data_IF_347599788087
#
_entry.id   IF_347599788087
#
_cell.length_a   1.000
_cell.length_b   1.000
_cell.length_c   1.000
_cell.angle_alpha   90.00
_cell.angle_beta   90.00
_cell.angle_gamma   90.00
#
_symmetry.space_group_name_H-M   'P 1'
#
loop_
_entity.id
_entity.type
_entity.pdbx_description
1 polymer ?
#
# COMPACT_ATOMS: atom_id res chain seq x y z
N UNK A 1 28.89 -15.32 -1.71
CA UNK A 1 28.28 -13.63 -0.81
C UNK A 1 27.11 -13.09 -0.72
N UNK A 2 26.68 -12.68 0.54
CA UNK A 2 25.66 -12.26 1.01
C UNK A 2 24.54 -11.09 -0.26
N UNK A 3 23.30 -11.56 0.19
CA UNK A 3 22.59 -10.20 -0.54
C UNK A 3 22.66 -9.70 0.46
N UNK A 4 23.05 -7.87 0.00
CA UNK A 4 22.77 -6.94 0.89
C UNK A 4 21.26 -6.60 0.90
N UNK A 5 20.48 -5.81 2.26
CA UNK A 5 19.77 -5.48 2.43
C UNK A 5 19.25 -3.90 2.12
N UNK A 6 18.76 -3.83 1.05
CA UNK A 6 17.82 -2.89 0.27
C UNK A 6 16.71 -2.14 1.11
N UNK A 7 16.83 -1.31 2.02
CA UNK A 7 15.75 -0.62 3.09
C UNK A 7 15.13 0.15 2.29
N UNK A 8 13.73 0.37 2.32
CA UNK A 8 13.24 1.62 1.66
C UNK A 8 14.01 2.91 2.75
N UNK A 9 13.80 3.58 2.10
CA UNK A 9 14.34 5.46 2.32
C UNK A 9 12.96 6.15 1.98
N UNK A 10 12.87 7.23 3.03
CA UNK A 10 11.44 8.42 2.63
C UNK A 10 12.39 9.24 1.72
N UNK A 11 13.88 9.20 1.23
CA UNK A 11 14.02 10.53 0.78
C UNK A 11 14.34 10.02 -1.01
N UNK A 12 14.20 8.57 -1.02
CA UNK A 12 14.44 7.44 -2.12
C UNK A 12 13.13 6.77 -2.48
N UNK A 13 11.88 6.73 -2.24
CA UNK A 13 10.99 5.99 -2.86
C UNK A 13 9.52 6.62 -2.75
N UNK A 14 8.35 6.17 -4.02
CA UNK A 14 7.39 6.65 -3.95
C UNK A 14 6.40 5.34 -4.33
N UNK A 15 5.21 5.80 -3.82
CA UNK A 15 4.27 5.38 -3.58
C UNK A 15 3.21 4.94 -4.90
N UNK A 16 2.80 3.97 -5.37
CA UNK A 16 1.79 4.15 -6.47
C UNK A 16 0.77 2.90 -6.18
N UNK A 17 -0.51 4.08 -6.16
CA UNK A 17 -1.71 3.25 -5.68
C UNK A 17 -2.29 3.04 -7.43
N UNK A 18 -2.52 1.86 -7.14
CA UNK A 18 -3.06 1.18 -8.52
C UNK A 18 -4.33 1.10 -8.60
N UNK A 19 -5.20 1.30 -9.68
CA UNK A 19 -6.67 0.72 -9.79
C UNK A 19 -7.64 0.32 -8.19
N UNK A 20 -7.47 1.33 -7.37
CA UNK A 20 -8.39 0.71 -5.91
C UNK A 20 -9.51 1.79 -6.14
N UNK A 21 -10.12 1.37 -7.54
CA UNK A 21 -11.50 2.12 -7.47
C UNK A 21 -13.02 1.37 -7.00
N UNK A 22 -13.71 2.03 -6.31
CA UNK A 22 -15.13 1.35 -6.08
C UNK A 22 -15.45 0.28 -6.56
N UNK A 23 -15.64 -0.49 -8.17
CA UNK A 23 -16.64 -1.30 -8.41
C UNK A 23 -15.25 -2.46 -8.44
N UNK A 24 -13.51 -2.44 -8.32
CA UNK A 24 -12.83 -3.38 -8.28
C UNK A 24 -12.71 -3.86 -7.29
N UNK A 25 -12.95 -3.39 -5.77
CA UNK A 25 -12.76 -2.99 -4.73
C UNK A 25 -13.47 -4.35 -4.30
N UNK A 26 -14.89 -4.75 -4.78
CA UNK A 26 -15.90 -5.65 -4.34
C UNK A 26 -15.49 -6.87 -5.19
N UNK A 27 -14.33 -7.05 -5.50
CA UNK A 27 -14.00 -8.15 -6.40
C UNK A 27 -13.18 -8.71 -5.67
N UNK A 28 -12.30 -8.34 -4.66
CA UNK A 28 -11.45 -9.13 -3.50
C UNK A 28 -12.60 -9.89 -2.27
N UNK A 29 -11.93 -10.93 -2.31
CA UNK A 29 -12.50 -12.15 -1.72
C UNK A 29 -11.53 -12.96 -0.40
N UNK A 30 -10.35 -12.54 -0.51
CA UNK A 30 -9.34 -13.10 -0.04
C UNK A 30 -9.00 -12.22 1.11
N UNK A 31 -9.74 -10.77 0.80
CA UNK A 31 -9.43 -10.05 2.23
C UNK A 31 -10.69 -9.49 2.57
N UNK A 32 -11.31 -9.40 4.31
CA UNK A 32 -12.31 -9.32 4.74
C UNK A 32 -12.16 -7.46 4.19
N UNK A 33 -13.54 -7.58 3.76
CA UNK A 33 -13.92 -6.11 3.50
C UNK A 33 -13.64 -4.82 3.83
N UNK A 34 -14.07 -4.87 5.38
CA UNK A 34 -13.74 -3.86 6.25
C UNK A 34 -11.99 -3.23 6.95
N UNK A 35 -11.68 -4.57 6.42
CA UNK A 35 -10.10 -4.56 6.48
C UNK A 35 -9.18 -4.44 5.61
N UNK A 36 -9.64 -4.42 4.25
CA UNK A 36 -8.80 -4.18 2.98
C UNK A 36 -9.05 -2.95 3.25
N UNK A 37 -9.86 -2.03 3.12
CA UNK A 37 -10.69 -0.69 3.43
C UNK A 37 -9.79 -0.01 4.26
N UNK A 38 -9.26 -0.55 5.50
CA UNK A 38 -8.69 0.04 6.68
C UNK A 38 -7.17 0.10 6.18
N UNK A 39 -6.67 -1.08 5.20
CA UNK A 39 -5.38 -1.08 4.70
C UNK A 39 -5.26 -0.38 3.41
N UNK A 40 -5.64 -0.19 3.27
CA UNK A 40 -5.62 1.53 1.47
C UNK A 40 -6.11 2.35 2.66
N UNK A 41 -6.38 2.80 3.11
CA UNK A 41 -6.37 4.12 4.13
C UNK A 41 -5.37 4.48 4.82
N UNK A 42 -4.88 3.52 5.45
CA UNK A 42 -3.25 3.22 6.17
C UNK A 42 -2.44 3.61 5.53
N UNK A 43 -2.29 2.66 4.62
CA UNK A 43 -1.17 2.72 3.49
C UNK A 43 -1.10 3.92 2.77
N UNK A 44 -2.20 4.83 2.31
CA UNK A 44 -2.38 5.84 1.77
C UNK A 44 -1.65 7.33 3.29
N UNK A 45 -2.26 6.87 3.64
CA UNK A 45 -1.99 7.95 5.15
C UNK A 45 -0.38 7.87 5.70
N UNK A 46 0.36 7.01 5.34
CA UNK A 46 1.59 6.31 5.62
C UNK A 46 2.60 7.43 4.58
N UNK A 47 1.95 6.84 3.18
CA UNK A 47 2.75 8.04 2.24
C UNK A 47 2.35 9.34 2.24
N UNK A 48 1.15 9.91 2.75
CA UNK A 48 1.21 11.37 3.27
C UNK A 48 1.99 12.11 4.09
N UNK A 49 2.18 10.61 5.33
CA UNK A 49 2.75 11.14 6.39
C UNK A 49 4.60 11.36 5.93
N UNK A 50 5.07 10.54 5.14
CA UNK A 50 6.61 10.44 4.57
C UNK A 50 6.90 11.28 3.42
N UNK A 51 5.96 11.03 2.31
CA UNK A 51 6.01 12.28 1.94
C UNK A 51 6.04 13.29 1.92
#
# INVERSE_FOLDING_TARGET
MTKPYTRLSRDDAAMLLVDHQTGLLSLVRDIDPDKFKTNVLATAAAARYFG
#
